data_IF_835142697939
#
_entry.id   IF_835142697939
#
_cell.length_a   1.000
_cell.length_b   1.000
_cell.length_c   1.000
_cell.angle_alpha   90.00
_cell.angle_beta   90.00
_cell.angle_gamma   90.00
#
_symmetry.space_group_name_H-M   'P 1'
#
loop_
_entity.id
_entity.type
_entity.pdbx_description
1 polymer ?
#
# COMPACT_ATOMS: atom_id res chain seq x y z
N UNK A 1 0.80 0.90 21.64
CA UNK A 1 2.11 1.19 21.21
C UNK A 1 1.85 1.70 19.90
N UNK A 2 2.02 2.03 19.00
CA UNK A 2 1.47 2.61 17.63
C UNK A 2 1.29 1.79 16.33
N UNK A 3 0.14 1.31 15.67
CA UNK A 3 -0.09 0.15 15.01
C UNK A 3 -0.77 0.66 13.84
N UNK A 4 -0.08 -0.30 12.57
CA UNK A 4 -0.60 -0.49 11.29
C UNK A 4 -1.00 -1.17 10.70
N UNK A 5 -1.96 -1.52 9.78
CA UNK A 5 -2.14 -2.68 8.79
C UNK A 5 -2.49 -2.36 7.68
N UNK A 6 -1.88 -2.58 6.58
CA UNK A 6 -1.58 -2.52 5.07
C UNK A 6 -2.00 -3.72 4.17
N UNK A 7 -2.85 -3.62 2.70
CA UNK A 7 -2.90 -4.51 1.67
C UNK A 7 -1.65 -4.41 0.68
N UNK A 8 -0.44 -5.52 0.52
CA UNK A 8 0.29 -5.56 -0.88
C UNK A 8 -0.92 -6.03 -2.08
N UNK A 9 -1.25 -4.80 -2.80
CA UNK A 9 -2.18 -5.40 -4.25
C UNK A 9 -0.82 -5.76 -4.73
N UNK A 10 -0.87 -7.18 -5.63
CA UNK A 10 -0.28 -7.48 -6.90
C UNK A 10 -0.85 -7.91 -7.70
N UNK A 11 -0.19 -8.40 -9.28
CA UNK A 11 -0.53 -8.80 -10.40
C UNK A 11 0.25 -9.74 -11.09
N UNK A 12 0.16 -10.52 -11.79
CA UNK A 12 0.68 -10.97 -13.36
C UNK A 12 0.89 -10.18 -14.26
N UNK A 13 2.38 -9.62 -14.46
CA UNK A 13 2.33 -8.66 -15.50
C UNK A 13 3.63 -9.22 -16.69
N UNK A 14 2.93 -9.75 -17.71
CA UNK A 14 3.91 -11.06 -18.74
C UNK A 14 4.37 -12.05 -17.70
N UNK A 15 5.82 -12.49 -17.84
CA UNK A 15 6.66 -13.41 -16.80
C UNK A 15 6.78 -13.21 -15.53
N UNK A 16 6.20 -11.88 -14.98
CA UNK A 16 6.79 -11.24 -13.79
C UNK A 16 5.86 -10.96 -13.11
N UNK A 17 5.53 -10.24 -12.10
CA UNK A 17 4.80 -9.81 -11.35
C UNK A 17 5.06 -8.04 -11.10
N UNK A 18 3.76 -7.46 -10.84
CA UNK A 18 3.96 -5.99 -10.70
C UNK A 18 2.93 -5.70 -8.96
N UNK A 19 3.33 -4.87 -8.33
CA UNK A 19 3.02 -4.35 -6.97
C UNK A 19 2.38 -2.91 -7.51
N UNK A 20 1.14 -2.91 -6.77
CA UNK A 20 0.68 -1.48 -6.70
C UNK A 20 1.69 -1.05 -5.31
N UNK A 21 2.27 0.89 -5.90
CA UNK A 21 2.65 1.31 -4.66
C UNK A 21 2.05 3.12 -4.60
N UNK A 22 1.89 3.86 -3.67
CA UNK A 22 1.28 4.62 -3.72
C UNK A 22 2.55 5.85 -3.10
N UNK A 23 2.44 6.95 -3.85
CA UNK A 23 3.27 7.94 -3.44
C UNK A 23 2.74 8.80 -2.22
N UNK A 24 3.48 8.84 -1.21
CA UNK A 24 2.66 9.89 -0.02
C UNK A 24 2.27 11.57 -0.82
N UNK A 25 1.36 12.23 -0.34
CA UNK A 25 0.57 13.34 -0.96
C UNK A 25 1.51 14.57 -0.21
N UNK A 26 0.79 15.68 -0.63
CA UNK A 26 1.77 16.97 0.42
C UNK A 26 2.70 17.35 0.06
N UNK A 27 2.76 19.00 0.13
CA UNK A 27 3.78 19.62 -0.13
C UNK A 27 5.65 19.48 0.08
N UNK A 28 5.56 18.83 1.36
CA UNK A 28 6.86 18.01 1.51
C UNK A 28 7.42 17.09 0.84
N UNK A 29 6.43 15.79 0.20
CA UNK A 29 6.56 14.95 -0.37
C UNK A 29 6.75 15.00 -2.04
N UNK A 30 5.88 15.83 -2.38
CA UNK A 30 5.94 15.97 -3.96
C UNK A 30 6.52 16.24 -4.85
N UNK A 31 7.98 16.56 -4.46
CA UNK A 31 9.81 16.58 -5.34
C UNK A 31 10.33 15.35 -4.96
N UNK A 32 10.12 14.58 -3.68
CA UNK A 32 10.22 13.03 -3.42
C UNK A 32 10.23 11.90 -4.09
N UNK A 33 11.19 11.09 -4.81
CA UNK A 33 10.62 9.79 -4.81
C UNK A 33 11.74 8.48 -4.29
N UNK A 34 12.81 8.76 -3.94
CA UNK A 34 13.34 8.13 -3.25
C UNK A 34 12.68 7.53 -2.27
N UNK A 35 12.35 6.61 -1.02
CA UNK A 35 11.81 6.25 0.43
C UNK A 35 10.32 7.47 0.28
N UNK A 36 9.80 7.66 -1.05
CA UNK A 36 8.47 8.82 -0.60
C UNK A 36 7.48 7.80 -1.01
N UNK A 37 7.27 6.60 -1.62
CA UNK A 37 6.11 5.38 -1.78
C UNK A 37 6.03 4.63 -0.88
N UNK A 38 4.80 3.87 -0.76
CA UNK A 38 4.47 2.59 0.25
C UNK A 38 3.32 2.20 -0.14
N UNK A 39 3.20 0.86 0.89
CA UNK A 39 1.65 0.07 0.32
C UNK A 39 1.02 0.92 1.06
N UNK A 40 -0.88 0.69 0.87
CA UNK A 40 -1.71 1.64 1.36
C UNK A 40 -1.87 0.91 2.77
N UNK A 41 -2.02 1.50 3.59
CA UNK A 41 -2.13 1.46 5.20
C UNK A 41 -2.18 2.37 5.98
N UNK A 42 -2.92 2.01 7.48
CA UNK A 42 -3.33 3.48 8.45
C UNK A 42 -3.36 2.64 9.65
N UNK A 43 -3.53 3.81 10.12
CA UNK A 43 -3.83 3.16 12.18
C UNK A 43 -4.92 2.43 12.39
N UNK A 44 -4.84 1.67 13.21
CA UNK A 44 -5.72 1.06 13.60
C UNK A 44 -5.66 0.63 15.53
N UNK A 45 -6.25 0.44 16.31
CA UNK A 45 -6.68 -0.26 17.03
C UNK A 45 -6.80 -1.19 17.69
N UNK A 46 -6.17 -2.17 18.27
CA UNK A 46 -5.94 -3.59 17.88
C UNK A 46 -7.26 -3.63 19.20
N UNK A 47 -7.63 -2.98 20.17
CA UNK A 47 -8.39 -3.43 21.01
C UNK A 47 -10.08 -3.77 20.26
N UNK A 48 -10.37 -2.91 19.72
CA UNK A 48 -11.31 -2.55 18.46
C UNK A 48 -11.53 -3.03 17.19
N UNK A 49 -10.23 -3.10 16.19
CA UNK A 49 -10.20 -3.37 15.14
C UNK A 49 -9.57 -4.67 14.53
N UNK A 50 -10.02 -5.87 13.69
CA UNK A 50 -8.95 -7.04 13.75
C UNK A 50 -7.75 -5.81 12.80
N UNK A 51 -6.43 -6.60 12.23
CA UNK A 51 -5.59 -5.60 11.43
C UNK A 51 -5.86 -5.81 10.12
N UNK A 52 -6.40 -7.20 9.96
CA UNK A 52 -6.81 -7.11 8.56
C UNK A 52 -7.67 -6.73 7.41
N UNK A 53 -8.83 -6.17 8.60
CA UNK A 53 -9.95 -4.69 8.10
C UNK A 53 -9.36 -4.06 8.19
N UNK A 54 -8.93 -3.37 8.95
CA UNK A 54 -7.96 -2.08 9.21
C UNK A 54 -7.33 -1.95 7.64
N UNK A 55 -6.53 -2.95 7.05
CA UNK A 55 -5.45 -3.40 6.03
C UNK A 55 -6.88 -2.95 4.88
N UNK A 56 -7.89 -3.63 4.60
CA UNK A 56 -8.72 -3.60 3.78
C UNK A 56 -9.69 -1.87 3.70
N UNK A 57 -9.86 -1.82 4.84
CA UNK A 57 -10.28 -0.32 4.95
C UNK A 57 -9.68 0.67 4.79
N UNK A 58 -8.75 0.69 4.92
CA UNK A 58 -7.07 1.59 4.65
C UNK A 58 -6.88 1.88 2.97
N UNK A 59 -6.77 0.49 2.52
CA UNK A 59 -6.73 0.50 0.74
C UNK A 59 -7.97 1.17 0.00
N UNK A 60 -8.83 0.97 0.90
CA UNK A 60 -10.18 1.65 0.25
C UNK A 60 -10.31 2.99 0.19
N UNK A 61 -9.83 3.52 1.65
CA UNK A 61 -9.86 5.15 1.70
C UNK A 61 -8.74 6.13 1.25
N UNK A 62 -7.72 5.07 0.85
CA UNK A 62 -6.59 5.55 0.31
C UNK A 62 -6.45 5.40 -0.81
N UNK A 63 -7.31 4.62 -1.72
CA UNK A 63 -7.11 4.24 -3.23
C UNK A 63 -8.26 4.89 -3.99
N UNK A 64 -9.43 5.00 -3.08
CA UNK A 64 -11.39 5.33 -3.32
C UNK A 64 -11.96 3.61 -3.67
N UNK A 65 -10.87 3.10 -3.69
CA UNK A 65 -11.52 1.30 -3.88
C UNK A 65 -10.78 0.10 -3.64
N UNK A 66 -11.57 -0.78 -2.65
CA UNK A 66 -10.90 -2.02 -2.44
C UNK A 66 -11.14 -2.92 -3.76
N UNK A 67 -9.67 -3.80 -4.25
CA UNK A 67 -9.99 -3.77 -5.45
C UNK A 67 -10.14 -5.97 -4.99
N UNK A 68 -11.09 -6.36 -6.13
CA UNK A 68 -11.42 -8.04 -5.81
C UNK A 68 -9.92 -8.95 -5.74
N UNK A 69 -10.23 -10.13 -4.88
CA UNK A 69 -9.19 -11.03 -5.07
C UNK A 69 -9.32 -11.28 -5.94
N UNK A 70 -8.32 -11.81 -6.57
CA UNK A 70 -8.29 -13.48 -8.46
C UNK A 70 -8.78 -14.32 -7.78
N UNK A 71 -9.12 -15.08 -8.91
CA UNK A 71 -9.91 -16.29 -8.91
C UNK A 71 -9.01 -17.43 -8.89
N UNK A 72 -8.90 -18.77 -8.32
CA UNK A 72 -7.99 -19.70 -8.89
C UNK A 72 -8.65 -20.33 -10.25
N UNK A 73 -8.17 -21.48 -10.75
CA UNK A 73 -8.46 -22.16 -12.56
C UNK A 73 -10.07 -22.77 -11.94
N UNK A 74 -10.03 -23.11 -10.32
CA UNK A 74 -11.95 -23.38 -9.91
C UNK A 74 -12.49 -22.14 -9.81
N UNK A 75 -12.21 -21.05 -10.04
CA UNK A 75 -13.48 -19.53 -9.79
C UNK A 75 -12.93 -19.35 -8.40
N UNK A 76 -12.39 -20.25 -7.67
CA UNK A 76 -12.75 -19.98 -5.79
C UNK A 76 -11.53 -18.58 -6.04
N UNK A 77 -12.35 -17.42 -5.02
CA UNK A 77 -11.55 -16.14 -4.40
C UNK A 77 -10.27 -16.52 -4.01
N UNK A 78 -9.23 -16.10 -4.12
CA UNK A 78 -8.13 -16.43 -3.76
C UNK A 78 -8.04 -15.65 -2.30
N UNK A 79 -7.52 -16.07 -1.23
CA UNK A 79 -7.37 -15.18 0.41
C UNK A 79 -5.92 -14.16 0.24
N UNK A 80 -6.44 -13.25 1.16
CA UNK A 80 -5.06 -12.73 1.49
C UNK A 80 -4.20 -13.25 2.25
N UNK A 81 -2.60 -13.38 1.87
CA UNK A 81 -1.91 -14.23 2.66
C UNK A 81 -1.05 -13.34 3.30
N UNK A 82 -0.60 -13.69 4.58
CA UNK A 82 -0.47 -12.48 6.07
C UNK A 82 1.14 -12.68 5.02
N UNK A 83 2.23 -11.49 4.71
CA UNK A 83 3.28 -10.96 5.02
C UNK A 83 3.72 -10.64 6.03
N UNK A 84 3.10 -10.83 7.42
CA UNK A 84 3.85 -10.43 8.63
C UNK A 84 3.94 -9.41 9.23
N UNK A 85 4.60 -8.92 9.70
CA UNK A 85 4.51 -7.79 10.82
C UNK A 85 6.10 -7.42 10.56
N UNK A 86 6.28 -5.74 10.51
CA UNK A 86 7.54 -5.17 10.00
C UNK A 86 7.60 -3.99 11.45
N UNK A 87 8.33 -3.55 12.68
CA UNK A 87 8.97 -2.39 12.96
C UNK A 87 9.65 -1.37 12.25
N UNK A 88 9.11 -0.14 11.94
CA UNK A 88 9.63 0.83 11.51
C UNK A 88 10.87 1.47 12.33
N UNK A 89 11.43 2.89 11.62
CA UNK A 89 12.19 3.06 12.32
C UNK A 89 11.40 4.29 13.52
N UNK A 90 10.34 4.79 13.38
CA UNK A 90 9.98 5.22 14.53
C UNK A 90 9.38 4.56 15.89
N UNK A 91 9.11 3.18 15.64
CA UNK A 91 8.82 2.07 16.54
C UNK A 91 7.58 1.82 16.22
N UNK A 92 6.63 1.85 15.11
CA UNK A 92 5.99 1.74 14.90
C UNK A 92 5.43 0.31 14.42
N UNK A 93 4.41 -0.46 14.98
CA UNK A 93 4.33 -2.13 14.06
C UNK A 93 3.62 -1.67 12.74
N UNK A 94 4.01 -2.71 11.44
CA UNK A 94 3.37 -2.36 10.81
C UNK A 94 2.81 -4.02 9.94
N UNK A 95 1.54 -4.27 10.09
CA UNK A 95 1.38 -5.81 9.61
C UNK A 95 0.35 -5.44 8.17
N UNK A 96 1.47 -6.72 7.29
CA UNK A 96 0.56 -6.29 5.69
C UNK A 96 0.30 -7.63 5.06
N UNK A 97 -0.67 -7.86 4.53
CA UNK A 97 -1.07 -9.16 3.67
C UNK A 97 -1.18 -8.66 2.38
N UNK A 98 -0.94 -9.57 1.66
CA UNK A 98 -0.68 -9.53 0.24
C UNK A 98 -2.44 -10.16 -0.76
N UNK A 99 -2.39 -9.36 -1.20
CA UNK A 99 -4.01 -9.49 -2.57
C UNK A 99 -3.51 -9.82 -4.04
N UNK A 100 -3.18 -10.61 -4.33
CA UNK A 100 -3.46 -10.58 -6.12
C UNK A 100 -4.68 -10.49 -6.42
N UNK A 101 -4.84 -9.29 -7.44
CA UNK A 101 -5.94 -9.01 -8.13
C UNK A 101 -5.65 -9.68 -9.31
N UNK A 102 -7.32 -9.26 -10.02
CA UNK A 102 -7.14 -9.77 -11.31
C UNK A 102 -6.00 -9.59 -12.00
N UNK A 103 -5.66 -10.76 -13.47
CA UNK A 103 -4.72 -9.93 -14.40
C UNK A 103 -4.96 -8.80 -15.42
N UNK A 104 -4.52 -7.86 -15.09
CA UNK A 104 -4.91 -6.43 -16.28
C UNK A 104 -5.66 -5.45 -15.27
N UNK A 105 -5.92 -5.93 -14.56
CA UNK A 105 -6.96 -5.19 -13.16
C UNK A 105 -6.41 -3.54 -13.22
N UNK A 106 -6.79 -2.49 -13.08
CA UNK A 106 -6.02 -1.30 -12.99
C UNK A 106 -6.88 -0.38 -11.98
N UNK A 107 -6.06 0.57 -11.72
CA UNK A 107 -7.17 2.24 -11.03
C UNK A 107 -8.45 2.58 -12.59
N UNK A 108 -9.49 2.91 -11.26
CA UNK A 108 -9.66 3.64 -12.63
C UNK A 108 -9.47 4.45 -13.05
N UNK A 109 -8.47 5.57 -12.04
CA UNK A 109 -7.84 6.38 -12.66
C UNK A 109 -6.35 6.38 -12.62
N UNK A 110 -5.58 5.99 -13.42
CA UNK A 110 -4.20 5.73 -13.07
C UNK A 110 -3.30 6.49 -12.93
N UNK A 111 -2.77 6.35 -11.52
CA UNK A 111 -1.70 7.74 -11.43
C UNK A 111 -2.44 8.49 -10.36
N UNK A 112 -3.63 8.73 -10.19
CA UNK A 112 -4.13 9.67 -9.29
C UNK A 112 -5.56 9.19 -8.66
N UNK A 113 -5.14 8.33 -7.25
CA UNK A 113 -6.43 7.92 -6.78
C UNK A 113 -7.02 8.80 -5.97
N UNK A 114 -8.49 8.14 -5.51
CA UNK A 114 -9.29 9.73 -4.96
C UNK A 114 -8.75 9.21 -3.27
N UNK A 115 -8.04 9.50 -2.93
CA UNK A 115 -7.25 9.32 -1.74
C UNK A 115 -7.88 10.43 -0.59
N UNK A 116 -8.38 10.05 0.38
CA UNK A 116 -8.24 10.92 1.49
C UNK A 116 -7.51 12.33 2.00
N UNK A 117 -7.97 13.50 2.58
CA UNK A 117 -7.18 14.44 2.64
C UNK A 117 -6.82 14.67 4.35
N UNK A 118 -5.55 15.56 4.19
CA UNK A 118 -5.06 15.61 5.54
C UNK A 118 -5.27 17.38 5.46
N UNK A 119 -5.49 17.84 6.70
CA UNK A 119 -5.06 19.76 6.64
C UNK A 119 -3.90 20.09 7.19
N UNK A 120 -2.90 20.56 6.56
CA UNK A 120 -1.56 21.19 7.38
C UNK A 120 -1.62 22.58 6.85
N UNK A 121 -0.88 23.87 7.87
CA UNK A 121 -0.69 24.93 7.69
C UNK A 121 0.52 25.20 6.44
N UNK A 122 0.36 25.67 5.66
CA UNK A 122 0.89 25.67 4.47
C UNK A 122 1.09 27.10 3.56
N UNK A 123 1.81 28.02 3.11
CA UNK A 123 3.44 27.44 3.85
C UNK A 123 3.57 27.62 5.46
N UNK A 124 4.89 26.97 5.67
CA UNK A 124 5.09 26.89 7.23
C UNK A 124 5.22 28.24 8.26
N UNK A 125 4.28 28.31 8.99
CA UNK A 125 4.02 29.75 9.97
C UNK A 125 3.22 30.50 9.69
N UNK A 126 2.60 30.63 8.60
CA UNK A 126 2.24 31.32 7.69
C UNK A 126 0.62 31.95 7.89
N UNK A 127 0.11 30.77 9.36
CA UNK A 127 -1.27 30.68 10.15
C UNK A 127 -2.01 30.07 8.49
N UNK A 128 -2.02 29.73 7.87
CA UNK A 128 -3.25 29.09 6.23
C UNK A 128 -3.03 27.84 6.78
N UNK A 129 -4.14 27.48 6.80
CA UNK A 129 -4.23 25.95 6.29
C UNK A 129 -4.87 25.74 4.89
N UNK A 130 -4.11 24.25 4.62
CA UNK A 130 -4.83 24.30 2.91
C UNK A 130 -4.95 22.45 2.96
N UNK A 131 -5.53 21.67 2.14
CA UNK A 131 -5.93 19.98 2.41
C UNK A 131 -5.00 19.88 1.35
N UNK A 132 -4.50 18.78 1.85
CA UNK A 132 -3.14 17.79 0.33
C UNK A 132 -4.15 16.58 0.70
N UNK A 133 -3.69 15.62 -0.23
CA UNK A 133 -4.00 13.92 -0.54
C UNK A 133 -3.31 13.41 0.66
N UNK A 134 -3.72 12.14 0.64
CA UNK A 134 -2.82 11.38 1.66
C UNK A 134 -1.93 10.84 1.06
N UNK A 135 -2.23 10.21 -0.26
CA UNK A 135 -1.36 9.95 -1.30
C UNK A 135 -2.13 10.27 -3.07
N UNK A 136 -1.08 11.28 -3.33
CA UNK A 136 -0.99 11.39 -4.40
C UNK A 136 -0.86 11.17 -6.11
N UNK A 137 -0.19 10.28 -5.66
CA UNK A 137 0.06 8.71 -7.33
C UNK A 137 0.32 7.28 -6.74
N UNK A 138 0.18 6.66 -7.68
CA UNK A 138 0.10 5.02 -7.79
C UNK A 138 0.38 4.91 -8.91
N UNK A 139 1.45 3.29 -8.49
CA UNK A 139 2.17 2.89 -10.15
C UNK A 139 2.34 1.50 -9.51
N UNK A 140 1.70 0.72 -10.77
CA UNK A 140 2.21 -0.57 -10.76
C UNK A 140 3.69 -0.65 -11.09
N UNK A 141 4.15 -1.54 -10.67
CA UNK A 141 5.80 -1.35 -10.68
C UNK A 141 6.16 -3.36 -10.34
N UNK A 142 7.41 -3.33 -11.00
CA UNK A 142 7.84 -4.43 -10.78
C UNK A 142 8.85 -4.47 -9.10
N UNK A 143 8.50 -5.76 -8.16
CA UNK A 143 9.74 -5.28 -6.94
C UNK A 143 10.66 -4.92 -7.41
N UNK A 144 11.21 -4.77 -8.19
CA UNK A 144 12.80 -3.86 -8.45
C UNK A 144 12.46 -3.06 -8.38
N UNK A 145 11.69 -1.96 -9.55
CA UNK A 145 11.79 -0.45 -9.50
C UNK A 145 10.89 -0.32 -8.03
N UNK A 146 9.97 -0.34 -7.43
CA UNK A 146 9.71 -0.57 -6.64
C UNK A 146 10.37 -0.04 -5.26
N UNK A 147 11.18 -1.39 -4.94
CA UNK A 147 12.09 -0.94 -3.86
C UNK A 147 12.72 0.57 -3.46
N UNK A 148 13.63 1.04 -4.48
CA UNK A 148 14.16 2.40 -4.00
C UNK A 148 13.20 3.20 -3.42
N UNK A 149 11.98 3.09 -4.37
CA UNK A 149 10.99 4.28 -4.37
C UNK A 149 10.59 4.09 -2.76
N UNK A 150 10.58 2.91 -2.27
CA UNK A 150 9.31 2.76 -1.14
C UNK A 150 10.17 3.10 0.14
N UNK A 151 9.30 3.60 1.39
CA UNK A 151 9.96 3.66 2.94
C UNK A 151 10.92 2.59 2.80
N UNK A 152 12.20 2.28 3.66
CA UNK A 152 12.92 1.49 3.90
C UNK A 152 12.09 0.16 4.67
N UNK A 153 11.85 0.24 5.76
CA UNK A 153 10.79 -0.20 6.67
C UNK A 153 9.57 -1.17 5.65
N UNK A 154 9.45 -1.04 4.65
CA UNK A 154 7.90 -1.73 3.82
C UNK A 154 8.76 -2.09 2.86
N UNK A 155 10.66 -2.20 2.43
CA UNK A 155 10.69 -3.20 1.34
C UNK A 155 11.10 -4.63 1.76
N UNK A 156 10.86 -5.12 3.10
CA UNK A 156 10.97 -6.12 3.45
C UNK A 156 9.74 -6.92 2.92
N UNK A 157 8.97 -6.52 2.71
CA UNK A 157 7.38 -7.29 2.34
C UNK A 157 7.80 -7.45 1.10
N UNK A 158 8.02 -6.79 0.09
CA UNK A 158 8.57 -7.36 -1.16
C UNK A 158 9.37 -8.81 -0.98
N UNK A 159 10.06 -8.66 -0.46
CA UNK A 159 11.20 -10.12 -0.20
C UNK A 159 10.13 -11.13 0.40
N UNK A 160 9.51 -10.97 1.51
CA UNK A 160 8.22 -11.75 1.56
C UNK A 160 7.78 -12.05 0.67
N UNK A 161 6.86 -11.67 -0.24
CA UNK A 161 6.06 -11.54 -1.52
C UNK A 161 6.75 -12.44 -2.32
N UNK A 162 7.73 -11.99 -2.44
CA UNK A 162 8.77 -12.95 -3.74
C UNK A 162 8.99 -14.66 -3.16
N UNK A 163 9.51 -14.45 -1.90
CA UNK A 163 9.53 -16.02 -1.51
C UNK A 163 8.27 -16.61 -1.14
N UNK A 164 7.33 -15.90 -1.24
CA UNK A 164 6.14 -16.65 -0.92
C UNK A 164 5.51 -17.38 -2.90
N UNK A 165 5.45 -16.47 -3.57
CA UNK A 165 5.71 -16.42 -5.39
C UNK A 165 6.78 -17.79 -5.17
N UNK A 166 7.79 -17.80 -5.25
CA UNK A 166 8.90 -18.82 -5.41
C UNK A 166 8.22 -20.22 -5.09
N UNK A 167 7.78 -19.99 -3.67
CA UNK A 167 7.40 -21.53 -3.06
C UNK A 167 6.11 -22.14 -3.87
N UNK A 168 5.09 -20.93 -4.13
CA UNK A 168 4.25 -21.33 -4.93
C UNK A 168 2.67 -21.47 -3.82
N UNK A 169 2.75 -20.15 -2.99
CA UNK A 169 2.12 -20.88 -1.89
C UNK A 169 1.25 -19.49 -1.79
N UNK A 170 1.12 -18.93 -2.87
CA UNK A 170 0.35 -17.56 -3.51
C UNK A 170 0.42 -17.46 -4.94
#
# INVERSE_FOLDING_TARGET
MVESAGLLLWRRAGDGVEVLVAHMGGPYWQRKQNGAWGITKGLFDPENEHAHDAAMRETEEELGILPSSATDAEGRVRRDVPLGTVRSRSGKLITVWARQVLDGWDLPEPGRPRSNTFHMQWPPRSGKYQAFPEIDRTAWLSPARARPLMVPSQREFLDRLAELLERGQI
#
